data_IF_948166442414
#
_entry.id   IF_948166442414
#
_cell.length_a   1.000
_cell.length_b   1.000
_cell.length_c   1.000
_cell.angle_alpha   90.00
_cell.angle_beta   90.00
_cell.angle_gamma   90.00
#
_symmetry.space_group_name_H-M   'P 1'
#
loop_
_entity.id
_entity.type
_entity.pdbx_description
1 polymer ?
#
# COMPACT_ATOMS: atom_id res chain seq x y z
N UNK A 1 16.31 27.73 -20.08
CA UNK A 1 14.45 27.53 -20.68
C UNK A 1 14.41 26.65 -19.17
N UNK A 2 13.83 26.88 -17.88
CA UNK A 2 13.72 25.73 -16.93
C UNK A 2 12.56 24.46 -16.77
N UNK A 3 11.93 24.92 -18.07
CA UNK A 3 11.00 24.09 -18.35
C UNK A 3 10.78 23.80 -19.94
N UNK A 4 11.00 22.88 -20.26
CA UNK A 4 11.14 22.71 -21.93
C UNK A 4 10.07 22.29 -22.71
N UNK A 5 9.17 21.30 -21.71
CA UNK A 5 8.01 21.41 -22.06
C UNK A 5 6.43 22.27 -21.40
N UNK A 6 5.68 22.44 -22.09
CA UNK A 6 4.36 23.05 -21.70
C UNK A 6 4.15 22.62 -20.43
N UNK A 7 3.48 21.20 -20.58
CA UNK A 7 2.94 20.59 -19.85
C UNK A 7 3.52 19.85 -19.14
N UNK A 8 3.10 19.48 -17.62
CA UNK A 8 3.45 18.59 -16.60
C UNK A 8 2.80 17.94 -16.27
N UNK A 9 3.34 16.05 -15.68
CA UNK A 9 2.50 15.58 -14.72
C UNK A 9 3.38 15.16 -13.45
N UNK A 10 2.94 15.90 -11.80
CA UNK A 10 3.63 15.36 -10.81
C UNK A 10 3.23 14.33 -9.99
N UNK A 11 4.24 13.58 -9.55
CA UNK A 11 4.10 12.40 -8.69
C UNK A 11 5.34 11.98 -7.52
N UNK A 12 5.10 11.22 -6.75
CA UNK A 12 6.15 11.06 -6.15
C UNK A 12 7.14 10.10 -6.92
N UNK A 13 8.73 10.31 -6.80
CA UNK A 13 9.48 10.21 -7.86
C UNK A 13 9.98 9.21 -6.72
N UNK A 14 9.62 9.01 -5.39
CA UNK A 14 10.73 8.27 -4.05
C UNK A 14 9.37 7.07 -3.80
N UNK A 15 8.49 7.17 -4.27
CA UNK A 15 7.19 5.82 -4.13
C UNK A 15 7.58 4.88 -4.59
N UNK A 16 7.12 3.79 -4.42
CA UNK A 16 7.13 2.45 -5.23
C UNK A 16 5.82 2.61 -6.23
N UNK A 17 6.90 2.68 -7.54
CA UNK A 17 5.43 2.98 -8.83
C UNK A 17 4.91 1.01 -8.86
N UNK A 18 3.47 1.56 -9.84
CA UNK A 18 3.38 2.96 -9.88
C UNK A 18 2.16 3.22 -8.90
N UNK A 19 2.89 5.11 -9.35
CA UNK A 19 2.80 5.76 -8.02
C UNK A 19 1.66 6.90 -8.63
N UNK A 20 0.37 7.50 -7.72
CA UNK A 20 -0.05 8.20 -8.20
C UNK A 20 0.23 9.77 -9.02
N UNK A 21 -0.43 10.57 -10.06
CA UNK A 21 -0.23 11.55 -10.37
C UNK A 21 -0.82 12.59 -9.15
N UNK A 22 0.18 13.39 -8.58
CA UNK A 22 -0.58 14.21 -7.86
C UNK A 22 -0.80 15.62 -8.16
N UNK A 23 -0.38 15.88 -9.17
CA UNK A 23 -0.88 17.07 -9.67
C UNK A 23 -0.17 17.71 -11.18
N UNK A 24 -1.11 18.37 -12.26
CA UNK A 24 -1.03 18.54 -13.66
C UNK A 24 -0.84 20.01 -13.57
N UNK A 25 0.57 20.77 -14.46
CA UNK A 25 0.86 21.86 -14.59
C UNK A 25 1.19 22.42 -15.75
N UNK A 26 0.29 23.58 -16.43
CA UNK A 26 0.94 24.08 -17.35
C UNK A 26 1.96 25.34 -17.27
N UNK A 27 3.15 25.19 -17.13
CA UNK A 27 4.31 25.91 -16.24
C UNK A 27 4.52 27.10 -17.62
N UNK A 28 3.61 26.87 -18.77
CA UNK A 28 4.07 28.78 -19.61
C UNK A 28 3.05 29.30 -19.14
N UNK A 29 1.29 29.05 -19.02
CA UNK A 29 0.61 30.07 -18.60
C UNK A 29 0.51 30.05 -17.29
N UNK A 30 1.47 29.86 -16.17
CA UNK A 30 1.48 30.23 -14.92
C UNK A 30 2.47 31.45 -14.76
N UNK A 31 2.24 32.56 -13.95
CA UNK A 31 2.47 34.10 -14.03
C UNK A 31 3.75 34.02 -12.90
N UNK A 32 3.76 32.55 -12.54
CA UNK A 32 5.17 32.51 -11.24
C UNK A 32 5.58 30.84 -11.39
N UNK A 33 6.65 30.64 -11.19
CA UNK A 33 7.39 29.33 -11.50
C UNK A 33 7.51 29.03 -9.96
N UNK A 34 8.10 29.72 -9.18
CA UNK A 34 8.76 30.01 -7.95
C UNK A 34 8.27 28.69 -7.44
N UNK A 35 7.19 28.06 -7.14
CA UNK A 35 6.70 27.18 -6.46
C UNK A 35 6.35 25.59 -7.17
N UNK A 36 6.71 25.71 -8.64
CA UNK A 36 6.70 24.77 -9.29
C UNK A 36 7.96 23.21 -9.11
N UNK A 37 7.30 22.13 -9.21
CA UNK A 37 8.28 21.09 -9.04
C UNK A 37 9.53 21.12 -10.09
N UNK A 38 10.90 20.97 -9.72
CA UNK A 38 11.77 21.07 -11.05
C UNK A 38 11.16 20.43 -11.89
N UNK A 39 11.62 20.59 -13.47
CA UNK A 39 11.14 19.73 -14.72
C UNK A 39 11.65 18.61 -14.23
N UNK A 40 12.67 17.96 -14.05
CA UNK A 40 13.24 16.72 -13.89
C UNK A 40 12.44 15.91 -12.95
N UNK A 41 11.77 16.42 -11.89
CA UNK A 41 10.89 15.64 -10.68
C UNK A 41 9.58 15.27 -11.37
N UNK A 42 9.13 15.64 -12.48
CA UNK A 42 7.81 15.68 -13.72
C UNK A 42 8.27 15.09 -14.73
N UNK A 43 7.04 14.50 -15.04
CA UNK A 43 6.73 13.90 -16.64
C UNK A 43 5.90 14.94 -17.37
N UNK A 44 7.08 14.30 -18.99
CA UNK A 44 6.22 16.09 -19.58
C UNK A 44 4.81 15.09 -20.61
N UNK A 45 4.25 16.06 -20.45
CA UNK A 45 2.49 15.67 -20.85
C UNK A 45 2.92 16.39 -22.37
N UNK A 46 1.82 15.63 -23.67
CA UNK A 46 1.85 15.86 -24.75
C UNK A 46 0.46 16.91 -25.09
N UNK A 47 0.66 17.84 -26.07
CA UNK A 47 -0.55 19.03 -25.75
C UNK A 47 -2.00 17.93 -25.78
N UNK A 48 -1.80 16.98 -27.07
CA UNK A 48 -3.01 16.16 -26.86
C UNK A 48 -3.47 15.40 -25.78
N UNK A 49 -3.23 14.97 -24.78
CA UNK A 49 -3.52 14.12 -23.92
C UNK A 49 -3.67 15.31 -22.52
N UNK A 50 -2.82 16.58 -22.94
CA UNK A 50 -3.24 17.95 -21.90
C UNK A 50 -4.82 18.20 -22.59
N UNK A 51 -4.98 18.40 -23.94
CA UNK A 51 -6.49 19.38 -24.16
C UNK A 51 -7.38 17.75 -23.86
N UNK A 52 -6.90 16.48 -24.11
CA UNK A 52 -8.31 15.52 -23.64
C UNK A 52 -8.51 15.72 -22.35
N UNK A 53 -9.56 16.56 -21.69
CA UNK A 53 -10.16 16.41 -20.67
C UNK A 53 -10.36 15.74 -19.87
N UNK A 54 -10.61 14.43 -20.53
CA UNK A 54 -10.53 12.84 -19.78
C UNK A 54 -9.17 12.43 -19.23
N UNK A 55 -8.42 12.59 -20.04
CA UNK A 55 -7.01 12.23 -19.21
C UNK A 55 -6.45 12.49 -17.78
N UNK A 56 -7.20 13.77 -17.56
CA UNK A 56 -6.70 14.57 -16.14
C UNK A 56 -7.45 14.04 -15.02
N UNK A 57 -8.52 13.17 -15.39
CA UNK A 57 -9.66 13.16 -14.30
C UNK A 57 -9.58 11.71 -13.68
N UNK A 58 -10.23 11.69 -12.18
CA UNK A 58 -10.33 11.04 -11.22
C UNK A 58 -10.56 9.64 -12.19
N UNK A 59 -10.66 8.30 -11.48
CA UNK A 59 -9.67 8.05 -10.71
C UNK A 59 -8.42 8.22 -10.60
N UNK A 60 -7.42 8.66 -11.94
CA UNK A 60 -6.88 8.89 -12.52
C UNK A 60 -5.68 8.95 -13.30
N UNK A 61 -4.30 9.22 -13.50
CA UNK A 61 -3.23 8.69 -13.86
C UNK A 61 -2.48 8.13 -13.02
N UNK A 62 -1.22 7.45 -12.90
CA UNK A 62 -0.13 7.21 -12.65
C UNK A 62 0.93 7.29 -13.11
N UNK A 63 2.40 7.33 -12.85
CA UNK A 63 3.30 6.85 -13.24
C UNK A 63 3.75 5.82 -13.02
N UNK A 64 4.65 5.05 -14.09
CA UNK A 64 5.38 3.68 -13.90
C UNK A 64 6.53 3.53 -14.93
N UNK A 65 7.54 3.48 -15.25
CA UNK A 65 9.01 3.51 -15.36
C UNK A 65 8.79 4.96 -16.57
N UNK A 66 8.65 6.18 -15.70
CA UNK A 66 8.62 7.13 -16.85
C UNK A 66 7.21 7.80 -17.74
N UNK A 67 6.47 6.76 -17.50
CA UNK A 67 5.23 6.87 -18.47
C UNK A 67 3.98 7.05 -17.95
N UNK A 68 3.21 7.36 -18.47
CA UNK A 68 1.74 8.01 -17.84
C UNK A 68 0.76 6.75 -18.08
N UNK A 69 0.15 6.27 -17.28
CA UNK A 69 -0.93 5.45 -17.10
C UNK A 69 -2.01 5.27 -16.59
N UNK A 70 -2.44 4.27 -17.06
CA UNK A 70 -4.07 4.13 -15.98
C UNK A 70 -3.54 3.95 -14.69
N UNK A 71 -3.94 4.63 -13.93
CA UNK A 71 -3.80 4.06 -12.19
C UNK A 71 -4.93 3.24 -12.02
N UNK A 72 -4.47 1.84 -11.19
CA UNK A 72 -4.94 1.46 -10.52
C UNK A 72 -4.32 1.35 -8.85
N UNK A 73 -4.76 1.90 -7.92
CA UNK A 73 -3.86 2.04 -6.44
C UNK A 73 -4.11 0.06 -5.56
N UNK A 74 -2.46 0.09 -5.84
CA UNK A 74 -2.34 -0.99 -5.22
C UNK A 74 -3.39 -1.93 -3.95
N UNK A 75 -3.57 -2.82 -3.62
CA UNK A 75 -4.30 -3.15 -2.57
C UNK A 75 -3.89 -2.69 -1.56
N UNK A 76 -4.20 -2.22 -0.51
CA UNK A 76 -4.23 -1.93 1.20
C UNK A 76 -3.30 -3.06 1.57
N UNK A 77 -2.17 -2.93 2.24
CA UNK A 77 -1.94 -4.08 3.07
C UNK A 77 -2.93 -4.47 4.15
N UNK A 78 -2.99 -5.70 4.62
CA UNK A 78 -4.06 -6.27 5.57
C UNK A 78 -3.56 -6.25 6.84
N UNK A 79 -4.53 -5.48 7.43
CA UNK A 79 -3.84 -5.36 9.12
C UNK A 79 -3.18 -6.15 9.95
N UNK A 80 -2.77 -6.40 10.46
CA UNK A 80 -1.94 -7.04 11.22
C UNK A 80 -3.04 -8.12 12.41
N UNK A 81 -3.71 -7.11 12.80
CA UNK A 81 -4.98 -7.73 13.66
C UNK A 81 -5.91 -8.94 12.67
N UNK A 82 -5.96 -8.12 11.76
CA UNK A 82 -6.64 -9.28 10.73
C UNK A 82 -6.00 -10.13 10.47
N UNK A 83 -4.99 -10.59 9.98
CA UNK A 83 -4.02 -11.92 9.80
C UNK A 83 -3.99 -11.99 11.19
N UNK A 84 -3.84 -11.67 12.32
CA UNK A 84 -3.94 -12.74 13.37
C UNK A 84 -5.31 -13.38 13.99
N UNK A 85 -6.41 -12.51 13.59
CA UNK A 85 -7.80 -13.06 13.55
C UNK A 85 -7.82 -14.17 12.69
N UNK A 86 -7.34 -14.40 11.39
CA UNK A 86 -7.39 -15.54 10.68
C UNK A 86 -6.26 -16.81 10.86
N UNK A 87 -5.50 -16.14 11.30
CA UNK A 87 -4.32 -17.67 11.88
C UNK A 87 -5.13 -18.31 13.37
N UNK A 88 -5.47 -17.31 14.42
CA UNK A 88 -6.30 -17.91 15.11
C UNK A 88 -7.53 -18.66 15.03
N UNK A 89 -7.96 -18.84 14.31
CA UNK A 89 -9.09 -19.42 13.64
C UNK A 89 -8.31 -21.17 12.78
N UNK A 90 -7.31 -20.81 12.60
CA UNK A 90 -6.71 -21.98 11.91
C UNK A 90 -5.83 -22.57 13.15
N UNK A 91 -5.57 -22.10 14.19
CA UNK A 91 -4.51 -22.34 15.01
C UNK A 91 -5.36 -23.11 16.24
N UNK A 92 -6.94 -22.82 16.20
CA UNK A 92 -7.98 -23.20 17.05
C UNK A 92 -8.68 -24.45 16.40
N UNK A 93 -8.54 -24.72 15.43
CA UNK A 93 -9.15 -25.97 14.74
C UNK A 93 -8.05 -26.94 14.79
N UNK A 94 -6.71 -26.31 14.24
CA UNK A 94 -5.21 -27.51 14.37
C UNK A 94 -5.41 -28.31 16.08
N UNK A 95 -5.31 -27.32 17.15
CA UNK A 95 -5.22 -27.69 18.53
C UNK A 95 -6.23 -28.55 18.80
N UNK A 96 -7.60 -28.05 18.60
CA UNK A 96 -8.95 -28.92 18.87
C UNK A 96 -8.96 -30.39 18.00
N UNK A 97 -8.63 -30.33 17.16
CA UNK A 97 -8.25 -31.58 16.26
C UNK A 97 -7.07 -32.65 16.59
N UNK A 98 -6.23 -32.10 17.33
CA UNK A 98 -4.55 -32.50 17.25
C UNK A 98 -4.50 -32.90 18.83
N UNK A 99 -5.10 -31.92 19.86
CA UNK A 99 -5.44 -32.41 21.08
C UNK A 99 -6.57 -32.45 21.65
N UNK A 100 -7.27 -31.66 21.70
CA UNK A 100 -8.82 -31.35 22.24
C UNK A 100 -9.67 -32.60 22.48
N UNK A 101 -9.66 -32.75 20.81
CA UNK A 101 -10.90 -34.01 20.78
C UNK A 101 -10.24 -35.58 21.25
N UNK A 102 -8.55 -35.57 21.88
CA UNK A 102 -7.99 -36.61 21.47
C UNK A 102 -7.60 -36.93 23.09
N UNK A 103 -8.45 -35.64 23.69
CA UNK A 103 -8.69 -35.67 24.99
C UNK A 103 -7.24 -35.84 25.77
N UNK A 104 -5.94 -35.23 24.93
CA UNK A 104 -4.55 -34.71 24.81
C UNK A 104 -4.43 -33.42 25.63
N UNK A 105 -3.37 -33.09 26.28
CA UNK A 105 -3.07 -31.62 26.85
C UNK A 105 -2.15 -30.63 26.05
N UNK A 106 -3.16 -29.99 25.73
CA UNK A 106 -1.96 -29.14 24.28
C UNK A 106 -1.13 -28.34 25.23
N UNK A 107 -0.17 -28.45 24.37
CA UNK A 107 1.47 -28.18 24.53
C UNK A 107 1.29 -26.62 24.86
N UNK A 108 2.44 -26.38 25.75
CA UNK A 108 2.37 -24.64 26.66
C UNK A 108 2.86 -23.99 25.22
N UNK A 109 3.23 -24.26 24.59
CA UNK A 109 3.80 -23.64 22.73
C UNK A 109 2.52 -23.08 21.92
N UNK A 110 1.57 -24.31 22.06
CA UNK A 110 0.39 -23.66 21.31
C UNK A 110 -0.37 -22.87 22.38
N UNK A 111 -0.38 -22.90 23.62
CA UNK A 111 -0.99 -22.18 24.41
C UNK A 111 -1.01 -20.57 24.29
N UNK A 112 0.55 -20.77 24.13
CA UNK A 112 1.41 -18.88 24.35
C UNK A 112 0.98 -18.37 22.86
N UNK A 113 1.06 -19.07 21.47
CA UNK A 113 0.98 -18.73 20.66
C UNK A 113 -0.29 -18.36 20.52
N UNK A 114 -1.30 -18.87 20.66
CA UNK A 114 -2.71 -18.74 20.60
C UNK A 114 -3.15 -17.11 21.65
N UNK A 115 -2.74 -17.23 22.95
CA UNK A 115 -2.58 -15.80 23.95
C UNK A 115 -2.47 -14.82 22.75
N UNK A 116 -1.25 -15.17 22.13
CA UNK A 116 -0.47 -14.10 21.41
C UNK A 116 -0.97 -13.27 19.96
N UNK A 117 -1.54 -14.46 19.60
CA UNK A 117 -2.68 -13.64 18.22
C UNK A 117 -3.92 -13.43 18.53
N UNK A 118 -4.33 -13.40 20.27
CA UNK A 118 -5.69 -12.88 20.66
C UNK A 118 -5.02 -11.59 21.10
N UNK A 119 -3.91 -11.39 21.58
CA UNK A 119 -3.82 -10.24 21.99
C UNK A 119 -3.32 -9.36 20.63
N UNK A 120 -3.11 -9.48 19.64
CA UNK A 120 -2.54 -8.92 18.31
C UNK A 120 -4.26 -8.58 17.65
N UNK A 121 -4.84 -9.61 17.49
CA UNK A 121 -6.23 -9.79 16.59
C UNK A 121 -7.34 -8.28 17.98
N UNK A 122 -7.06 -8.68 19.23
CA UNK A 122 -8.10 -7.95 20.05
C UNK A 122 -7.23 -6.52 20.31
N UNK A 123 -5.99 -6.39 19.60
CA UNK A 123 -5.85 -4.95 19.94
C UNK A 123 -5.46 -4.49 20.97
N UNK A 124 -4.94 -5.99 22.39
CA UNK A 124 -3.83 -5.28 23.02
C UNK A 124 -2.92 -4.89 23.42
N UNK A 125 -2.18 -6.08 21.86
CA UNK A 125 -0.43 -6.17 21.70
C UNK A 125 -0.49 -5.09 20.55
N UNK A 126 0.04 -3.92 20.98
CA UNK A 126 -0.12 -2.75 20.08
C UNK A 126 1.68 -2.44 19.59
N UNK A 127 2.47 -3.38 20.36
CA UNK A 127 3.82 -3.46 19.24
C UNK A 127 4.81 -4.20 18.68
N UNK A 128 3.95 -5.48 18.70
CA UNK A 128 4.08 -6.54 17.55
C UNK A 128 3.65 -5.92 15.95
N UNK A 129 5.20 -6.10 15.14
CA UNK A 129 4.84 -5.32 13.84
C UNK A 129 4.62 -6.84 12.77
N UNK A 130 4.52 -8.37 13.02
CA UNK A 130 4.53 -9.28 12.70
C UNK A 130 3.78 -10.21 13.63
N UNK A 131 3.16 -11.36 12.80
CA UNK A 131 2.89 -12.30 13.51
C UNK A 131 3.54 -13.26 14.01
N UNK A 132 3.46 -14.30 15.30
CA UNK A 132 4.28 -14.51 15.93
C UNK A 132 4.68 -16.17 15.45
N UNK A 133 5.86 -16.74 15.12
CA UNK A 133 5.78 -18.43 14.20
C UNK A 133 4.80 -19.05 15.23
N UNK A 134 4.39 -19.65 14.22
CA UNK A 134 3.29 -21.18 14.84
C UNK A 134 4.51 -22.31 15.27
N UNK A 135 4.04 -23.12 16.48
CA UNK A 135 4.73 -23.87 16.81
C UNK A 135 4.99 -24.91 16.32
N UNK A 136 6.35 -25.70 16.19
CA UNK A 136 6.24 -27.08 15.33
C UNK A 136 5.33 -28.15 16.08
N UNK A 137 5.34 -28.74 14.94
CA UNK A 137 4.24 -29.74 15.51
C UNK A 137 4.97 -30.81 15.78
#
# INVERSE_FOLDING_TARGET
MLYPARYYANYDTAAAQPTIVTGWYDTWGMSSIANAPAASAMIAVSATDWGNTAFRVSPGKGVQNGAIIDYTPPPAPIPLATQAATALAAARTYVTNTYTMLNEATPDAWVTYLKALMAIAGGTDTTSTALPAAPAS
#
